data_IF_255064834969
#
_entry.id   IF_255064834969
#
_cell.length_a   1.000
_cell.length_b   1.000
_cell.length_c   1.000
_cell.angle_alpha   90.00
_cell.angle_beta   90.00
_cell.angle_gamma   90.00
#
_symmetry.space_group_name_H-M   'P 1'
#
loop_
_entity.id
_entity.type
_entity.pdbx_description
1 polymer ?
#
# COMPACT_ATOMS: atom_id res chain seq x y z
N UNK A 1 3.79 -18.43 -6.29
CA UNK A 1 2.56 -18.35 -5.16
C UNK A 1 1.29 -18.81 -5.74
N UNK A 2 1.43 -19.26 -6.67
CA UNK A 2 0.53 -19.91 -7.45
C UNK A 2 0.43 -20.82 -8.33
N UNK A 3 -0.02 -22.32 -8.42
CA UNK A 3 -0.08 -23.70 -8.70
C UNK A 3 -0.40 -22.97 -10.35
N UNK A 4 -0.73 -23.84 -11.61
CA UNK A 4 -0.58 -23.58 -12.73
C UNK A 4 -2.19 -23.54 -13.32
N UNK A 5 -3.24 -24.21 -12.35
CA UNK A 5 -4.58 -24.40 -12.74
C UNK A 5 -4.86 -22.46 -11.90
N UNK A 6 -4.50 -22.37 -11.18
CA UNK A 6 -5.08 -20.77 -10.29
C UNK A 6 -4.40 -19.36 -11.25
N UNK A 7 -3.31 -19.97 -11.72
CA UNK A 7 -2.36 -18.85 -12.76
C UNK A 7 -3.26 -18.93 -13.73
N UNK A 8 -3.66 -19.56 -14.07
CA UNK A 8 -4.64 -19.70 -15.67
C UNK A 8 -5.73 -18.81 -15.03
N UNK A 9 -6.53 -18.94 -14.12
CA UNK A 9 -7.75 -19.07 -13.58
C UNK A 9 -7.80 -17.28 -13.39
N UNK A 10 -6.52 -16.83 -12.65
CA UNK A 10 -6.11 -15.43 -12.60
C UNK A 10 -5.59 -14.53 -13.73
N UNK A 11 -5.28 -14.95 -14.53
CA UNK A 11 -4.92 -14.20 -15.73
C UNK A 11 -6.52 -14.30 -16.78
N UNK A 12 -7.02 -15.58 -16.32
CA UNK A 12 -8.60 -14.72 -17.12
C UNK A 12 -9.36 -14.15 -16.76
N UNK A 13 -9.58 -14.26 -15.25
CA UNK A 13 -10.29 -13.41 -14.52
C UNK A 13 -9.94 -12.41 -13.73
N UNK A 14 -8.94 -12.18 -13.11
CA UNK A 14 -8.40 -11.14 -12.47
C UNK A 14 -6.96 -10.23 -13.09
N UNK A 15 -7.08 -10.03 -14.71
CA UNK A 15 -6.04 -9.30 -15.27
C UNK A 15 -5.41 -8.00 -14.60
N UNK A 16 -6.12 -7.19 -13.72
CA UNK A 16 -4.88 -5.85 -13.03
C UNK A 16 -4.81 -6.44 -11.52
N UNK A 17 -4.88 -8.00 -11.10
CA UNK A 17 -4.71 -8.15 -9.62
C UNK A 17 -4.37 -9.72 -9.63
N UNK A 18 -3.77 -10.54 -10.80
CA UNK A 18 -2.83 -11.75 -10.70
C UNK A 18 -1.70 -11.62 -10.74
N UNK A 19 -1.15 -10.73 -10.22
CA UNK A 19 0.54 -10.40 -9.07
C UNK A 19 0.25 -11.56 -8.41
N UNK A 20 -0.90 -11.85 -7.71
CA UNK A 20 -1.05 -12.05 -6.21
C UNK A 20 -2.20 -12.70 -5.51
N UNK A 21 -2.35 -13.63 -5.10
CA UNK A 21 -3.76 -13.91 -4.48
C UNK A 21 -4.45 -13.19 -3.69
N UNK A 22 -3.55 -12.60 -2.30
CA UNK A 22 -4.02 -11.24 -1.71
C UNK A 22 -4.68 -9.89 -2.73
N UNK A 23 -4.06 -10.19 -3.90
CA UNK A 23 -4.74 -8.80 -4.77
C UNK A 23 -6.20 -9.17 -5.34
N UNK A 24 -6.07 -10.73 -5.23
CA UNK A 24 -7.42 -10.89 -6.32
C UNK A 24 -8.49 -11.31 -5.01
N UNK A 25 -8.29 -11.67 -3.13
CA UNK A 25 -9.17 -11.30 -2.44
C UNK A 25 -9.48 -10.19 -2.38
N UNK A 26 -8.73 -8.76 -2.36
CA UNK A 26 -9.15 -7.33 -2.67
C UNK A 26 -9.84 -6.97 -3.09
N UNK A 27 -9.84 -7.44 -4.27
CA UNK A 27 -10.52 -7.17 -5.40
C UNK A 27 -12.42 -7.74 -5.33
N UNK A 28 -11.87 -9.09 -4.59
CA UNK A 28 -13.36 -9.76 -4.98
C UNK A 28 -13.81 -9.57 -3.68
N UNK A 29 -13.59 -8.65 -2.31
CA UNK A 29 -14.23 -8.44 -1.30
C UNK A 29 -14.50 -7.53 -1.38
N UNK A 30 -14.10 -6.14 -2.52
CA UNK A 30 -14.96 -4.97 -3.00
C UNK A 30 -15.97 -5.04 -3.92
N UNK A 31 -16.27 -6.26 -4.85
CA UNK A 31 -17.03 -6.33 -5.53
C UNK A 31 -18.34 -7.33 -4.73
N UNK A 32 -18.18 -7.34 -3.38
CA UNK A 32 -19.12 -8.06 -2.46
C UNK A 32 -19.73 -7.19 -1.50
N UNK A 33 -18.79 -6.07 -1.64
CA UNK A 33 -19.27 -4.85 -0.46
C UNK A 33 -20.46 -4.08 -1.34
N UNK A 34 -21.28 -3.78 -0.52
CA UNK A 34 -22.45 -2.76 -1.31
C UNK A 34 -21.79 -1.43 -1.16
N UNK A 35 -22.61 -0.51 -1.86
CA UNK A 35 -22.09 0.89 -2.42
C UNK A 35 -22.19 1.47 -0.34
N UNK A 36 -21.46 2.21 -0.47
CA UNK A 36 -21.62 3.21 1.20
C UNK A 36 -20.70 2.05 2.04
N UNK A 37 -20.52 0.56 1.58
CA UNK A 37 -20.14 -0.66 3.16
C UNK A 37 -18.59 0.11 2.80
N UNK A 38 -17.91 -1.14 3.89
CA UNK A 38 -16.56 -1.43 3.93
C UNK A 38 -15.92 -2.54 3.95
N UNK A 39 -14.84 -2.11 3.74
CA UNK A 39 -13.64 -4.01 3.40
C UNK A 39 -12.51 -3.15 4.28
N UNK A 40 -12.52 -4.22 5.48
CA UNK A 40 -11.47 -4.29 6.15
C UNK A 40 -10.30 -5.46 6.00
N UNK A 41 -9.29 -5.33 5.68
CA UNK A 41 -8.35 -6.42 5.20
C UNK A 41 -6.79 -6.14 6.02
N UNK A 42 -6.20 -7.57 6.35
CA UNK A 42 -4.78 -7.21 6.30
C UNK A 42 -3.96 -8.17 5.69
N UNK A 43 -3.37 -7.75 4.60
CA UNK A 43 -2.69 -8.08 3.39
C UNK A 43 -0.83 -7.67 3.74
N UNK A 44 -0.18 -8.17 2.88
CA UNK A 44 1.31 -7.67 2.34
C UNK A 44 1.01 -6.36 1.89
N UNK A 45 1.70 -5.17 2.02
CA UNK A 45 1.90 -3.57 1.81
C UNK A 45 2.21 -3.34 0.24
N UNK A 46 2.70 -4.34 -0.39
CA UNK A 46 3.31 -4.92 -1.59
C UNK A 46 2.22 -3.64 -2.61
N UNK A 47 1.07 -3.58 -2.75
CA UNK A 47 0.01 -3.21 -3.77
C UNK A 47 0.25 -1.69 -3.27
N UNK A 48 0.33 -1.10 -2.21
CA UNK A 48 0.85 0.46 -2.11
C UNK A 48 1.90 1.05 -2.67
N UNK A 49 2.63 0.25 -3.23
CA UNK A 49 3.75 0.87 -4.03
C UNK A 49 4.13 -0.22 -5.19
N UNK A 50 4.22 -1.22 -5.30
CA UNK A 50 4.75 -1.99 -6.71
C UNK A 50 3.98 -1.61 -8.26
N UNK A 51 4.88 -1.68 -8.80
CA UNK A 51 4.25 -1.35 -10.28
C UNK A 51 3.07 -2.87 -10.60
N UNK A 52 3.66 -3.51 -10.72
CA UNK A 52 2.78 -4.82 -10.56
C UNK A 52 1.30 -5.10 -10.30
N UNK A 53 0.93 -3.61 -8.88
CA UNK A 53 -0.23 -3.58 -8.66
C UNK A 53 -1.04 -2.21 -8.85
N UNK A 54 -0.45 -1.96 -9.72
CA UNK A 54 -0.87 -0.17 -9.71
C UNK A 54 -2.35 -0.23 -10.60
N UNK A 55 -2.84 -0.95 -11.25
CA UNK A 55 -3.65 -1.79 -11.56
C UNK A 55 -5.40 -1.50 -10.72
N UNK A 56 -5.00 -2.22 -10.04
CA UNK A 56 -5.32 -2.65 -8.55
C UNK A 56 -5.62 -1.52 -7.59
N UNK A 57 -4.16 -0.47 -7.65
CA UNK A 57 -4.25 0.40 -6.31
C UNK A 57 -4.83 1.35 -6.75
N UNK A 58 -5.16 1.95 -8.76
CA UNK A 58 -5.91 3.31 -9.21
C UNK A 58 -7.12 2.73 -8.59
N UNK A 59 -8.16 0.82 -8.79
CA UNK A 59 -9.11 1.28 -8.86
C UNK A 59 -9.69 1.57 -7.56
N UNK A 60 -8.63 1.06 -6.24
CA UNK A 60 -9.10 1.33 -4.91
C UNK A 60 -8.68 2.47 -4.14
N UNK A 61 -7.81 4.07 -5.20
CA UNK A 61 -7.88 5.06 -5.04
C UNK A 61 -8.93 5.98 -5.35
N UNK A 62 -9.58 5.06 -6.65
CA UNK A 62 -10.56 5.85 -7.52
C UNK A 62 -12.19 5.61 -6.71
N UNK A 63 -12.38 4.36 -6.62
CA UNK A 63 -13.71 3.95 -6.68
C UNK A 63 -14.23 2.89 -5.10
N UNK A 64 -12.74 2.91 -3.70
CA UNK A 64 -12.93 2.86 -2.61
C UNK A 64 -11.52 3.07 -1.75
N UNK A 65 -11.51 4.51 -1.74
CA UNK A 65 -10.36 4.98 -0.61
C UNK A 65 -10.66 4.77 0.47
N UNK A 66 -9.04 4.40 1.02
CA UNK A 66 -9.14 3.93 2.23
C UNK A 66 -9.27 5.43 3.25
N UNK A 67 -10.31 4.76 4.47
CA UNK A 67 -10.70 5.27 5.44
C UNK A 67 -10.09 5.61 6.66
N UNK A 68 -8.98 4.15 6.75
CA UNK A 68 -8.36 4.12 7.70
C UNK A 68 -6.93 3.39 7.38
N UNK A 69 -5.98 3.18 7.87
CA UNK A 69 -4.65 2.21 7.30
C UNK A 69 -3.46 2.29 8.51
N UNK A 70 -3.30 0.99 9.22
CA UNK A 70 -2.78 1.19 9.86
C UNK A 70 -1.35 0.15 8.88
N UNK A 71 -0.28 0.78 8.63
CA UNK A 71 0.55 0.23 7.92
C UNK A 71 2.07 -0.38 8.82
N UNK A 72 1.98 -1.61 8.77
CA UNK A 72 2.55 -2.14 10.19
C UNK A 72 4.39 -2.66 9.48
N UNK A 73 4.28 -2.21 8.02
CA UNK A 73 5.67 -3.25 7.44
C UNK A 73 5.72 -4.59 7.89
N UNK A 74 7.06 -4.95 8.41
CA UNK A 74 7.51 -5.90 8.52
C UNK A 74 7.47 -6.58 10.20
N UNK A 75 7.16 -7.71 10.13
CA UNK A 75 7.38 -8.30 12.16
C UNK A 75 6.09 -7.76 12.85
N UNK A 76 5.07 -7.95 11.94
CA UNK A 76 3.49 -7.67 12.53
C UNK A 76 2.90 -8.91 13.19
N UNK A 77 3.52 -10.24 12.86
CA UNK A 77 2.95 -11.15 13.23
C UNK A 77 4.12 -12.07 14.06
N UNK A 78 4.57 -12.20 15.36
CA UNK A 78 5.92 -12.80 15.49
C UNK A 78 6.21 -14.51 15.46
N UNK A 79 5.10 -14.53 14.89
CA UNK A 79 4.87 -16.24 14.06
C UNK A 79 5.47 -16.45 12.94
N UNK A 80 5.70 -15.49 12.01
CA UNK A 80 5.97 -15.20 10.30
C UNK A 80 7.49 -14.63 11.22
N UNK A 81 8.14 -16.00 10.85
CA UNK A 81 9.97 -15.60 11.26
C UNK A 81 10.78 -14.46 10.08
N UNK A 82 10.93 -13.50 10.53
CA UNK A 82 12.13 -12.46 9.56
C UNK A 82 10.91 -11.60 9.26
N UNK A 83 11.83 -11.06 8.44
CA UNK A 83 11.45 -10.04 7.48
C UNK A 83 10.14 -10.11 6.39
N UNK A 84 10.13 -11.68 6.09
CA UNK A 84 9.39 -12.28 4.70
C UNK A 84 8.26 -11.57 4.65
N UNK A 85 7.88 -11.00 5.48
CA UNK A 85 6.08 -10.61 5.18
C UNK A 85 6.16 -9.07 5.60
N UNK A 86 5.68 -8.26 4.94
CA UNK A 86 5.48 -6.72 5.45
C UNK A 86 4.15 -6.36 5.16
N UNK A 87 3.44 -6.00 6.36
CA UNK A 87 1.87 -6.10 5.90
C UNK A 87 1.32 -4.46 6.33
N UNK A 88 -0.11 -4.69 5.70
CA UNK A 88 -0.80 -3.40 6.08
C UNK A 88 -2.24 -3.86 6.27
N UNK A 89 -2.91 -3.10 7.71
CA UNK A 89 -4.30 -3.49 7.92
C UNK A 89 -5.05 -2.32 7.68
N UNK A 90 -6.32 -2.40 6.96
CA UNK A 90 -6.80 -0.92 6.30
C UNK A 90 -7.95 -1.49 5.88
N UNK A 91 -8.73 -0.11 5.97
CA UNK A 91 -10.70 -0.07 5.76
C UNK A 91 -10.76 0.66 4.68
N UNK A 92 -11.09 -0.02 3.45
CA UNK A 92 -11.69 0.63 2.38
C UNK A 92 -13.26 0.83 2.38
N UNK A 93 -13.48 1.95 1.53
CA UNK A 93 -15.25 2.39 1.92
C UNK A 93 -15.29 2.82 0.00
N UNK A 94 -16.73 1.88 0.16
CA UNK A 94 -17.31 1.75 -1.15
C UNK A 94 -17.82 2.86 -1.70
N UNK A 95 -17.47 3.63 -2.46
CA UNK A 95 -18.09 5.00 -3.29
C UNK A 95 -17.90 6.50 -2.42
N UNK A 96 -17.01 5.77 -1.48
CA UNK A 96 -15.87 7.25 -0.82
C UNK A 96 -15.43 8.04 -1.68
N UNK A 97 -15.37 9.42 -1.50
CA UNK A 97 -14.31 10.34 -2.35
C UNK A 97 -12.95 10.72 -2.41
N UNK A 98 -12.43 10.58 -3.16
CA UNK A 98 -10.87 10.51 -3.52
C UNK A 98 -10.08 12.11 -2.59
N UNK A 99 -11.07 12.58 -2.66
CA UNK A 99 -10.72 13.72 -1.50
C UNK A 99 -11.29 13.85 0.19
N UNK A 100 -11.84 13.02 0.73
CA UNK A 100 -11.68 12.59 1.73
C UNK A 100 -10.66 12.39 2.38
N UNK A 101 -10.23 13.05 3.52
CA UNK A 101 -9.36 12.28 4.21
C UNK A 101 -9.31 11.54 5.36
N UNK A 102 -8.34 10.87 4.85
CA UNK A 102 -7.87 9.48 5.81
C UNK A 102 -7.30 9.26 6.51
N UNK A 103 -7.06 8.27 7.48
CA UNK A 103 -5.95 8.48 8.73
C UNK A 103 -4.80 7.03 7.75
N UNK A 104 -4.08 7.35 8.73
CA UNK A 104 -2.67 6.53 8.21
C UNK A 104 -1.51 6.54 9.64
N UNK A 105 -1.91 5.05 9.66
CA UNK A 105 -1.00 5.14 11.28
C UNK A 105 0.46 4.20 11.20
N UNK A 106 1.53 5.23 10.98
CA UNK A 106 2.80 4.58 10.72
C UNK A 106 3.07 3.56 11.55
N UNK A 107 3.56 2.21 11.84
CA UNK A 107 3.81 1.48 12.87
C UNK A 107 5.30 0.52 12.39
N UNK A 108 5.80 0.96 11.56
CA UNK A 108 7.02 0.01 10.80
C UNK A 108 8.00 0.22 11.54
N UNK A 109 8.17 1.21 12.29
CA UNK A 109 9.59 1.29 13.30
C UNK A 109 9.05 0.35 14.59
N UNK A 110 8.48 -0.51 14.97
CA UNK A 110 8.17 -1.21 16.08
C UNK A 110 8.59 -2.70 15.63
N UNK A 111 8.99 -3.33 16.55
CA UNK A 111 10.22 -4.48 16.90
C UNK A 111 9.26 -5.73 16.41
N UNK A 112 8.48 -5.63 16.93
CA UNK A 112 7.57 -6.97 17.42
C UNK A 112 5.87 -6.63 17.05
N UNK A 113 5.22 -7.52 17.49
CA UNK A 113 3.57 -7.71 17.57
C UNK A 113 3.18 -6.63 18.51
N UNK A 114 3.93 -6.53 19.80
CA UNK A 114 3.41 -6.43 20.84
C UNK A 114 3.61 -4.94 20.78
N UNK A 115 4.73 -4.28 21.00
CA UNK A 115 5.20 -2.77 20.38
C UNK A 115 3.97 -2.12 19.15
N UNK A 116 4.29 -2.94 18.28
CA UNK A 116 3.52 -2.33 17.03
C UNK A 116 1.73 -2.27 17.13
N UNK A 117 0.92 -3.34 18.47
CA UNK A 117 -0.20 -3.50 19.04
C UNK A 117 -0.21 -2.22 20.44
N UNK A 118 1.22 -1.83 21.05
CA UNK A 118 0.74 -0.48 21.93
C UNK A 118 0.73 0.10 21.30
N UNK A 119 1.68 0.80 20.08
CA UNK A 119 1.80 2.27 19.81
C UNK A 119 0.04 2.10 18.58
N UNK A 120 -0.40 1.24 18.34
CA UNK A 120 -1.50 1.24 17.73
C UNK A 120 -2.48 1.87 18.94
N UNK A 121 -2.67 1.16 19.48
CA UNK A 121 -3.50 1.38 20.91
C UNK A 121 -3.82 2.73 21.80
N UNK A 122 -2.32 3.16 21.46
CA UNK A 122 -1.89 4.37 21.56
C UNK A 122 -2.09 5.66 21.05
N UNK A 123 -2.45 5.53 19.71
CA UNK A 123 -2.72 6.31 18.78
C UNK A 123 -4.17 6.41 18.58
N UNK A 124 -4.77 5.05 18.97
CA UNK A 124 -6.17 5.22 18.77
C UNK A 124 -6.95 5.72 20.05
N UNK A 125 -6.39 5.47 21.42
CA UNK A 125 -6.76 5.93 22.50
C UNK A 125 -7.09 7.36 22.41
N UNK A 126 -6.52 7.99 21.95
CA UNK A 126 -6.38 9.77 21.46
C UNK A 126 -5.88 10.47 22.76
N UNK A 127 -5.17 10.19 23.38
CA UNK A 127 -4.88 11.13 24.63
C UNK A 127 -4.55 12.60 24.54
N UNK A 128 -5.05 13.62 25.94
CA UNK A 128 -5.25 14.57 25.98
C UNK A 128 -3.99 15.64 25.40
N UNK A 129 -3.15 15.76 24.26
CA UNK A 129 -3.05 16.71 23.72
C UNK A 129 -0.98 16.29 23.45
N UNK A 130 -0.99 15.07 23.25
CA UNK A 130 0.48 14.28 22.98
C UNK A 130 0.40 14.33 21.37
N UNK A 131 1.58 15.35 21.17
CA UNK A 131 2.00 14.52 19.63
C UNK A 131 1.58 13.53 19.09
N UNK A 132 0.84 12.90 17.73
CA UNK A 132 0.86 12.08 17.60
C UNK A 132 1.69 11.68 15.82
N UNK A 133 3.33 11.63 15.99
CA UNK A 133 4.18 11.71 14.70
C UNK A 133 3.79 10.47 14.52
N UNK A 134 3.04 9.47 14.47
CA UNK A 134 2.66 8.14 13.65
C UNK A 134 1.77 8.29 13.24
N UNK A 135 0.87 9.37 13.64
CA UNK A 135 -0.69 9.78 12.78
C UNK A 135 -0.43 10.85 11.66
N UNK A 136 -1.05 10.13 10.78
CA UNK A 136 -0.97 10.92 9.08
C UNK A 136 -2.64 10.86 8.94
N UNK A 137 -2.49 12.60 8.25
CA UNK A 137 -3.99 12.91 7.35
C UNK A 137 -3.55 12.93 5.90
N UNK A 138 -4.36 12.20 5.25
CA UNK A 138 -4.41 12.41 3.48
C UNK A 138 -5.22 12.25 2.70
N UNK A 139 -5.24 12.77 1.69
CA UNK A 139 -6.43 12.42 1.08
C UNK A 139 -5.32 11.55 0.02
N UNK A 140 -6.57 10.45 -0.86
CA UNK A 140 -6.14 9.99 -2.11
C UNK A 140 -5.62 10.37 -3.09
N UNK A 141 -6.16 11.93 -3.67
CA UNK A 141 -5.94 12.57 -4.47
C UNK A 141 -4.30 13.34 -4.19
N UNK A 142 -4.25 12.95 -3.30
CA UNK A 142 -2.46 13.36 -3.08
C UNK A 142 -1.63 12.22 -3.50
N UNK A 143 -1.90 10.90 -3.96
CA UNK A 143 -1.46 9.82 -4.01
C UNK A 143 -1.01 10.14 -5.52
N UNK A 144 -2.39 10.27 -6.36
CA UNK A 144 -2.55 10.74 -7.72
C UNK A 144 -1.51 11.33 -8.40
N UNK A 145 -0.87 12.49 -7.47
CA UNK A 145 0.57 13.28 -7.62
C UNK A 145 1.36 12.88 -8.55
N UNK A 146 1.53 11.96 -8.05
CA UNK A 146 2.78 11.16 -7.83
C UNK A 146 3.23 9.62 -8.94
N UNK A 147 3.53 9.65 -10.05
CA UNK A 147 3.43 8.59 -10.90
C UNK A 147 3.70 6.82 -10.58
N UNK A 148 2.30 6.31 -11.04
CA UNK A 148 1.91 5.13 -10.78
C UNK A 148 1.28 5.04 -9.26
N UNK A 149 0.50 6.25 -8.63
CA UNK A 149 -0.08 6.15 -7.49
C UNK A 149 0.39 5.60 -6.22
N UNK A 150 1.39 5.74 -6.01
CA UNK A 150 1.91 5.30 -4.61
C UNK A 150 1.32 6.16 -3.75
N UNK A 151 0.79 4.97 -2.33
CA UNK A 151 -0.07 5.11 -1.23
C UNK A 151 1.27 5.56 0.10
N UNK A 152 2.16 6.94 -0.35
CA UNK A 152 3.14 7.49 0.60
C UNK A 152 2.44 8.33 1.29
N UNK A 153 1.45 8.32 1.97
CA UNK A 153 0.75 9.16 3.20
C UNK A 153 2.12 10.46 3.84
N UNK A 154 2.84 9.91 4.26
CA UNK A 154 3.89 9.99 4.80
C UNK A 154 4.73 11.32 4.23
N UNK A 155 4.71 11.59 3.12
CA UNK A 155 5.33 12.95 2.42
C UNK A 155 4.88 14.05 2.50
N UNK A 156 5.76 14.94 2.30
CA UNK A 156 5.41 16.27 2.68
C UNK A 156 5.16 17.15 1.15
N UNK A 157 4.39 18.53 1.46
CA UNK A 157 3.95 18.38 -0.12
C UNK A 157 5.06 19.41 -0.71
N UNK A 158 5.99 19.47 -0.02
CA UNK A 158 7.33 19.86 -0.95
C UNK A 158 7.74 18.83 -1.62
N UNK A 159 7.71 17.14 -1.38
CA UNK A 159 8.81 16.37 -2.08
C UNK A 159 7.03 15.86 -3.03
N UNK A 160 5.90 15.86 -3.04
CA UNK A 160 4.91 15.79 -4.20
C UNK A 160 5.02 16.45 -5.00
N UNK A 161 4.91 18.30 -4.75
CA UNK A 161 5.31 19.16 -5.77
C UNK A 161 6.13 18.75 -6.69
N UNK A 162 7.64 18.62 -6.12
CA UNK A 162 8.96 17.93 -7.14
C UNK A 162 8.14 17.32 -8.04
N UNK A 163 7.38 16.06 -7.95
CA UNK A 163 6.39 14.98 -9.20
C UNK A 163 5.80 15.81 -9.92
N UNK A 164 4.96 17.06 -9.78
CA UNK A 164 4.09 17.90 -10.76
C UNK A 164 4.60 19.16 -11.49
N UNK A 165 6.00 19.60 -10.45
CA UNK A 165 6.33 20.88 -10.62
C UNK A 165 7.68 20.93 -11.44
N UNK A 166 8.79 20.15 -10.78
CA UNK A 166 9.88 19.43 -11.37
C UNK A 166 9.89 19.01 -12.72
N UNK A 167 11.06 19.24 -13.14
CA UNK A 167 11.92 18.05 -14.29
C UNK A 167 12.04 17.15 -13.80
N UNK A 168 11.66 16.05 -15.00
CA UNK A 168 12.08 14.69 -14.30
C UNK A 168 13.93 14.70 -14.68
N UNK A 169 14.51 13.46 -13.84
CA UNK A 169 15.53 13.48 -13.96
C UNK A 169 16.20 12.95 -15.13
N UNK A 170 15.00 12.42 -15.90
CA UNK A 170 15.57 11.84 -17.33
C UNK A 170 15.47 12.97 -18.42
N UNK A 171 14.90 14.30 -18.21
CA UNK A 171 15.43 14.81 -19.32
C UNK A 171 16.71 15.77 -18.76
N UNK A 172 16.72 15.89 -17.43
CA UNK A 172 18.08 16.79 -17.20
C UNK A 172 19.94 15.37 -17.28
N UNK A 173 19.06 14.35 -17.23
CA UNK A 173 20.36 13.23 -17.15
C UNK A 173 20.23 12.33 -17.76
N UNK A 174 20.94 11.10 -18.51
CA UNK A 174 20.62 10.28 -19.26
C UNK A 174 21.10 9.33 -17.62
N UNK A 175 19.99 8.84 -17.19
CA UNK A 175 20.17 7.59 -16.34
C UNK A 175 20.69 6.32 -17.03
N UNK A 176 22.31 6.23 -16.72
CA UNK A 176 23.02 4.73 -17.01
C UNK A 176 22.63 3.72 -15.97
N UNK A 177 21.92 2.73 -16.62
CA UNK A 177 22.10 1.45 -16.03
C UNK A 177 22.83 1.01 -14.84
N UNK A 178 22.81 0.90 -14.05
CA UNK A 178 24.00 0.07 -13.45
C UNK A 178 23.91 -1.05 -13.29
N UNK A 179 25.18 -1.63 -13.00
CA UNK A 179 25.07 -3.36 -13.64
C UNK A 179 24.17 -4.16 -13.40
N UNK A 180 23.53 -4.72 -13.62
CA UNK A 180 21.97 -5.61 -13.92
C UNK A 180 22.86 -6.36 -14.14
N UNK A 181 23.30 -7.49 -13.16
CA UNK A 181 23.28 -9.15 -13.07
C UNK A 181 21.98 -9.90 -13.20
N UNK A 182 21.82 -9.53 -14.80
CA UNK A 182 20.46 -10.55 -15.08
C UNK A 182 20.52 -11.65 -15.43
N UNK A 183 22.13 -12.34 -14.77
CA UNK A 183 22.52 -13.46 -15.09
C UNK A 183 22.72 -14.65 -14.02
N UNK A 184 21.69 -14.81 -12.79
CA UNK A 184 21.72 -15.99 -12.12
C UNK A 184 21.99 -17.12 -12.02
N UNK A 185 22.24 -17.64 -13.13
CA UNK A 185 22.65 -19.08 -14.12
C UNK A 185 23.95 -19.31 -14.08
N UNK A 186 24.87 -18.35 -13.87
CA UNK A 186 26.42 -18.82 -14.33
C UNK A 186 27.06 -19.14 -13.48
N UNK A 187 27.05 -19.12 -12.48
CA UNK A 187 27.54 -20.00 -11.18
C UNK A 187 27.18 -21.55 -10.78
N UNK A 188 27.07 -22.69 -11.45
CA UNK A 188 26.59 -24.13 -10.47
C UNK A 188 27.88 -24.38 -10.14
#
# INVERSE_FOLDING_TARGET
NMGPLLSEFARAQYTSTKADLFAMFMKRSLQLTRAGGFTAMITMQSWMFLASFEGLRQNILHTAPPSSMAHLGERAFDTIGGAVVSTAAFVLQVGRSPKAIGSYMRLVDGRNEAEKSAALRRIAAGGDGGARPDLFWSSCESFSQIPGGPVVYWLTDSVRGAFTQGRPLSEVAELREGLSSSDANRFV
#
